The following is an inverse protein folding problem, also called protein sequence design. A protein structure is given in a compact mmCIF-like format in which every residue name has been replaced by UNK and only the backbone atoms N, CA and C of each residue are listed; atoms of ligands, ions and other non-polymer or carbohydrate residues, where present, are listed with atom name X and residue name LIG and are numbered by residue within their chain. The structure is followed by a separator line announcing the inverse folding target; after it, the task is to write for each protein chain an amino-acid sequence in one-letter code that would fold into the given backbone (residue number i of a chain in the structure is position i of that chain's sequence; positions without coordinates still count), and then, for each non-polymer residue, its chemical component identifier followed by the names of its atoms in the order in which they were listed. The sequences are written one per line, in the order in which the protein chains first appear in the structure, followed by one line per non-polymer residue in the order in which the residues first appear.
data_IF_293570217876
#
_entry.id   IF_293570217876
#
_cell.length_a   1.000
_cell.length_b   1.000
_cell.length_c   1.000
_cell.angle_alpha   90.00
_cell.angle_beta   90.00
_cell.angle_gamma   90.00
#
_symmetry.space_group_name_H-M   'P 1'
#
loop_
_entity.id
_entity.type
_entity.pdbx_description
1 polymer ?
#
# COMPACT_ATOMS: atom_id res chain seq x y z
N UNK A 1 8.42 -30.19 4.93
CA UNK A 1 9.40 -29.17 4.58
C UNK A 1 9.34 -27.87 3.71
N UNK A 2 9.10 -26.77 4.60
CA UNK A 2 8.98 -25.52 3.39
C UNK A 2 10.16 -25.06 2.68
N UNK A 3 9.53 -25.00 1.06
CA UNK A 3 10.60 -25.23 0.00
C UNK A 3 11.27 -23.86 0.20
N UNK A 4 12.40 -23.65 -0.10
CA UNK A 4 13.08 -22.64 0.03
C UNK A 4 12.70 -21.53 -0.90
N UNK A 5 11.90 -21.50 -2.27
CA UNK A 5 11.68 -20.73 -2.87
C UNK A 5 10.31 -19.90 -2.49
N UNK A 6 9.39 -20.52 -1.95
CA UNK A 6 8.32 -20.07 -0.91
C UNK A 6 8.53 -18.79 -0.13
N UNK A 7 7.34 -17.95 -0.49
CA UNK A 7 7.99 -16.63 0.10
C UNK A 7 6.79 -15.58 0.91
N UNK A 8 6.97 -14.99 1.43
CA UNK A 8 6.28 -14.22 2.53
C UNK A 8 6.61 -12.93 2.66
N UNK A 9 5.39 -12.27 2.34
CA UNK A 9 5.40 -10.44 2.24
C UNK A 9 4.43 -9.93 3.51
N UNK A 10 4.91 -9.22 4.08
CA UNK A 10 4.25 -8.89 5.65
C UNK A 10 4.49 -6.79 5.41
N UNK A 11 3.53 -6.04 5.74
CA UNK A 11 3.46 -4.91 6.03
C UNK A 11 3.16 -4.65 7.81
N UNK A 12 3.75 -4.01 8.13
CA UNK A 12 3.76 -3.63 9.55
C UNK A 12 3.84 -1.41 9.25
N UNK A 13 2.73 -1.27 10.13
CA UNK A 13 3.15 0.32 10.13
C UNK A 13 3.25 0.64 11.48
N UNK A 14 4.59 1.41 12.15
CA UNK A 14 5.20 1.04 13.28
C UNK A 14 4.39 2.55 13.75
N UNK A 15 3.50 3.02 13.98
CA UNK A 15 3.01 4.45 14.61
C UNK A 15 3.94 5.31 14.91
N UNK A 16 4.39 6.03 14.03
CA UNK A 16 5.43 6.88 14.41
C UNK A 16 6.91 6.47 15.30
N UNK A 17 7.20 5.31 14.91
CA UNK A 17 9.16 4.79 15.07
C UNK A 17 9.55 6.12 15.05
N UNK A 18 10.61 6.64 16.37
CA UNK A 18 11.13 7.56 16.25
C UNK A 18 12.23 7.05 18.06
N UNK A 19 13.41 7.58 17.60
CA UNK A 19 14.53 7.58 18.82
C UNK A 19 14.17 8.59 19.79
N UNK A 20 14.84 8.58 20.91
CA UNK A 20 14.22 9.59 22.36
C UNK A 20 14.91 11.14 22.17
N UNK A 21 13.98 11.68 22.32
CA UNK A 21 14.13 13.08 22.54
C UNK A 21 14.04 13.82 20.90
N UNK A 22 13.88 12.75 19.89
CA UNK A 22 13.33 13.00 18.00
C UNK A 22 11.80 13.81 18.22
N UNK A 23 11.98 14.57 17.68
CA UNK A 23 10.67 15.24 17.50
C UNK A 23 9.65 14.36 16.33
N UNK A 24 8.55 14.50 16.21
CA UNK A 24 7.21 14.08 15.36
C UNK A 24 6.16 14.91 15.33
N UNK A 25 5.28 14.59 15.60
CA UNK A 25 3.88 15.67 15.01
C UNK A 25 3.79 16.32 15.91
N UNK A 26 3.71 17.86 15.62
CA UNK A 26 2.91 18.72 16.63
C UNK A 26 4.06 19.05 17.70
N UNK A 27 5.74 18.61 17.81
CA UNK A 27 6.66 18.49 18.84
C UNK A 27 6.46 17.12 19.53
N UNK A 28 5.96 16.15 19.43
CA UNK A 28 5.63 14.87 20.42
C UNK A 28 7.30 14.36 20.03
N UNK A 29 7.49 14.08 21.21
CA UNK A 29 8.73 13.09 21.43
C UNK A 29 8.84 11.78 22.37
N UNK A 30 9.55 10.75 22.35
CA UNK A 30 9.60 9.57 23.53
C UNK A 30 10.31 10.12 24.52
N UNK A 31 10.18 9.65 25.60
CA UNK A 31 10.86 9.07 26.73
C UNK A 31 11.98 7.83 26.64
N UNK A 32 12.92 7.98 27.12
CA UNK A 32 13.15 6.44 27.06
C UNK A 32 12.94 5.20 27.24
N UNK A 33 11.76 5.50 28.30
CA UNK A 33 11.07 4.34 29.14
C UNK A 33 9.56 3.81 27.51
N UNK A 34 9.50 4.97 27.29
CA UNK A 34 8.26 4.48 26.05
C UNK A 34 8.34 4.18 24.71
N UNK A 35 10.27 4.50 24.68
CA UNK A 35 10.93 3.96 23.09
C UNK A 35 11.13 2.61 24.02
N UNK A 36 11.76 2.54 25.03
CA UNK A 36 11.56 1.01 25.56
C UNK A 36 10.66 -0.04 25.21
N UNK A 37 9.65 0.34 25.38
CA UNK A 37 8.58 -0.58 25.72
C UNK A 37 8.04 -0.53 23.94
N UNK A 38 8.23 0.47 23.30
CA UNK A 38 8.16 0.79 21.74
C UNK A 38 8.96 -0.38 20.91
N UNK A 39 10.07 -0.39 21.14
CA UNK A 39 11.11 -1.22 20.88
C UNK A 39 11.23 -2.37 21.25
N UNK A 40 10.74 -2.88 22.34
CA UNK A 40 9.96 -4.44 22.84
C UNK A 40 9.06 -4.82 22.28
N UNK A 41 8.01 -4.08 22.00
CA UNK A 41 7.13 -4.61 21.50
C UNK A 41 7.05 -5.07 19.88
N UNK A 42 8.26 -3.89 19.21
CA UNK A 42 8.38 -3.96 17.78
C UNK A 42 9.28 -5.08 17.55
N UNK A 43 9.94 -5.22 18.78
CA UNK A 43 10.80 -6.62 18.24
C UNK A 43 9.97 -7.63 18.57
N UNK A 44 9.25 -7.96 19.32
CA UNK A 44 8.44 -9.64 19.52
C UNK A 44 7.49 -9.60 18.19
N UNK A 45 6.99 -8.12 17.71
CA UNK A 45 6.18 -8.83 16.47
C UNK A 45 6.63 -9.26 14.92
N UNK A 46 8.18 -8.57 15.15
CA UNK A 46 9.25 -8.88 14.35
C UNK A 46 9.41 -10.96 14.22
N UNK A 47 9.92 -10.83 15.52
CA UNK A 47 9.74 -12.39 15.85
C UNK A 47 8.66 -13.26 15.55
N UNK A 48 7.04 -13.03 15.73
CA UNK A 48 6.25 -13.62 15.41
C UNK A 48 5.81 -13.60 13.73
N UNK A 49 6.23 -12.68 13.64
CA UNK A 49 5.79 -12.19 11.86
C UNK A 49 6.49 -12.82 11.02
N UNK A 50 8.20 -13.54 11.24
CA UNK A 50 8.87 -14.17 10.02
C UNK A 50 8.78 -14.06 8.73
N UNK A 51 8.12 -13.08 8.22
CA UNK A 51 8.48 -13.25 6.70
C UNK A 51 9.46 -12.30 6.35
N UNK A 52 9.89 -13.17 4.96
CA UNK A 52 10.75 -13.06 3.94
C UNK A 52 11.00 -11.30 3.58
N UNK A 53 10.14 -10.41 3.54
CA UNK A 53 10.23 -9.45 2.74
C UNK A 53 9.00 -8.63 3.85
N UNK A 54 9.42 -7.70 4.52
CA UNK A 54 8.80 -6.75 4.98
C UNK A 54 8.72 -5.13 5.12
N UNK A 55 7.49 -4.42 4.58
CA UNK A 55 7.63 -3.05 4.49
C UNK A 55 6.75 -2.77 5.70
N UNK A 56 7.96 -1.67 6.25
CA UNK A 56 7.40 -0.55 7.30
C UNK A 56 6.99 0.99 6.76
N UNK A 57 5.76 1.40 7.57
CA UNK A 57 5.36 2.47 7.25
C UNK A 57 5.58 3.46 8.90
N UNK A 58 5.62 4.70 9.00
CA UNK A 58 5.36 5.88 10.04
C UNK A 58 6.69 5.81 10.46
N UNK A 59 8.07 5.44 9.66
CA UNK A 59 9.26 5.78 10.60
C UNK A 59 10.10 6.87 10.24
N UNK A 60 10.40 7.32 11.52
CA UNK A 60 11.18 8.64 11.82
C UNK A 60 12.27 8.51 11.91
N UNK A 61 12.87 7.71 12.37
CA UNK A 61 14.71 7.11 12.07
C UNK A 61 15.14 5.75 12.16
N UNK A 62 15.97 5.80 11.14
CA UNK A 62 16.53 4.73 10.70
C UNK A 62 16.92 3.77 12.30
N UNK A 63 17.77 4.51 12.85
CA UNK A 63 18.13 3.98 13.94
C UNK A 63 17.09 3.21 15.27
N UNK A 64 15.65 3.62 15.03
CA UNK A 64 15.07 2.92 15.83
C UNK A 64 14.57 1.68 14.92
N UNK A 65 14.20 1.71 13.93
CA UNK A 65 14.38 0.20 13.30
C UNK A 65 15.54 -0.85 13.55
N UNK A 66 16.67 -0.27 13.33
CA UNK A 66 17.82 -1.19 13.46
C UNK A 66 17.92 -1.56 15.29
N UNK A 67 17.80 -1.09 16.11
CA UNK A 67 17.79 -1.12 17.40
C UNK A 67 16.00 -2.20 17.60
N UNK A 68 15.00 -2.07 16.82
CA UNK A 68 14.21 -3.13 16.96
C UNK A 68 14.67 -4.28 16.47
N UNK A 69 15.11 -4.79 15.40
CA UNK A 69 15.84 -5.71 14.54
C UNK A 69 16.83 -6.10 15.88
N UNK A 70 17.85 -5.62 16.51
CA UNK A 70 19.13 -5.70 17.21
C UNK A 70 17.87 -6.56 18.58
N UNK A 71 16.84 -6.07 19.32
CA UNK A 71 16.53 -6.30 20.57
C UNK A 71 15.77 -7.47 20.13
N UNK A 72 15.38 -8.14 18.41
CA UNK A 72 14.97 -8.77 18.03
C UNK A 72 15.37 -10.45 18.29
N UNK A 73 16.66 -9.81 17.94
CA UNK A 73 17.97 -11.14 17.75
C UNK A 73 18.42 -11.41 16.25
N UNK A 74 17.34 -10.34 15.48
CA UNK A 74 17.22 -10.56 13.71
C UNK A 74 18.42 -10.04 12.92
N UNK A 75 19.25 -9.22 13.48
CA UNK A 75 20.34 -8.27 12.92
C UNK A 75 21.19 -8.95 11.53
N UNK A 76 21.66 -10.24 11.50
CA UNK A 76 22.14 -10.87 10.68
C UNK A 76 21.63 -11.75 9.87
N UNK A 77 19.99 -12.26 10.44
CA UNK A 77 18.99 -12.79 9.53
C UNK A 77 18.31 -11.71 8.13
N UNK A 78 18.35 -10.54 8.37
CA UNK A 78 17.60 -9.42 7.60
C UNK A 78 19.02 -8.18 6.87
N UNK A 79 18.48 -8.00 6.02
CA UNK A 79 19.29 -6.87 4.88
C UNK A 79 18.18 -5.82 5.34
N UNK A 80 18.50 -4.60 5.89
CA UNK A 80 17.03 -3.43 6.10
C UNK A 80 17.44 -2.39 5.00
N UNK A 81 16.39 -1.90 4.08
CA UNK A 81 16.03 -1.03 3.13
C UNK A 81 15.53 0.66 3.79
N UNK A 82 16.10 1.67 3.61
CA UNK A 82 15.55 2.75 3.54
C UNK A 82 15.40 3.93 2.68
N UNK A 83 14.75 4.80 2.21
CA UNK A 83 14.67 5.78 1.35
C UNK A 83 16.03 6.56 0.99
N UNK A 84 16.75 7.04 2.20
CA UNK A 84 18.03 7.39 2.07
C UNK A 84 18.33 7.31 3.82
N UNK A 85 20.19 7.37 3.61
CA UNK A 85 20.77 7.64 4.65
C UNK A 85 20.97 9.12 5.35
N UNK A 86 20.05 9.99 5.30
CA UNK A 86 20.43 11.15 6.33
C UNK A 86 19.40 11.16 6.66
N UNK A 87 19.33 12.69 7.87
CA UNK A 87 18.03 12.60 8.11
C UNK A 87 16.68 13.09 7.68
N UNK A 88 15.57 12.76 8.19
CA UNK A 88 14.29 12.54 8.02
C UNK A 88 13.78 13.57 8.58
N UNK A 89 13.09 14.69 7.94
CA UNK A 89 11.77 15.45 8.15
C UNK A 89 10.82 15.44 8.32
N UNK A 90 10.26 13.89 8.62
CA UNK A 90 8.88 13.29 8.77
C UNK A 90 8.84 11.81 8.26
N UNK A 91 8.01 11.40 8.40
CA UNK A 91 8.00 9.63 8.40
C UNK A 91 8.35 9.32 7.09
N UNK A 92 8.91 7.96 7.01
CA UNK A 92 9.26 7.36 5.85
C UNK A 92 8.55 5.88 5.38
N UNK A 93 8.77 5.26 4.65
CA UNK A 93 8.89 3.81 4.52
C UNK A 93 10.12 3.31 4.75
N UNK A 94 10.41 2.12 4.82
CA UNK A 94 11.50 1.24 4.89
C UNK A 94 11.03 -0.06 4.90
N UNK A 95 12.25 -0.96 4.17
CA UNK A 95 12.00 -2.83 3.95
C UNK A 95 12.93 -3.53 4.79
N UNK A 96 12.31 -4.83 4.72
CA UNK A 96 13.58 -6.02 5.28
C UNK A 96 13.51 -7.11 4.28
N UNK A 97 14.64 -7.51 4.04
CA UNK A 97 14.95 -8.54 3.54
C UNK A 97 15.49 -9.74 3.90
N UNK A 98 14.53 -10.85 4.20
CA UNK A 98 15.38 -11.83 4.82
C UNK A 98 16.15 -12.99 4.07
N UNK A 99 17.01 -13.47 4.66
CA UNK A 99 18.15 -14.21 3.88
C UNK A 99 17.27 -15.50 3.87
N UNK A 100 17.09 -16.07 2.64
CA UNK A 100 18.51 -16.45 1.31
C UNK A 100 17.93 -15.31 0.11
N UNK A 101 16.71 -14.54 1.01
CA UNK A 101 16.48 -13.50 -0.11
C UNK A 101 16.97 -12.31 -0.15
N UNK A 102 17.87 -11.48 -1.29
CA UNK A 102 18.24 -10.22 -1.32
C UNK A 102 18.47 -9.10 -2.06
N UNK A 103 18.71 -7.71 -1.90
CA UNK A 103 18.42 -6.82 -2.13
C UNK A 103 18.89 -6.78 -3.30
N UNK A 104 18.80 -6.43 -4.44
CA UNK A 104 19.48 -6.19 -5.82
C UNK A 104 19.49 -4.81 -6.21
N UNK A 105 18.34 -4.55 -6.00
CA UNK A 105 18.38 -3.00 -6.36
C UNK A 105 17.51 -2.35 -5.64
N UNK A 106 17.49 -1.28 -5.25
CA UNK A 106 16.68 -0.34 -5.02
C UNK A 106 15.98 1.10 -5.81
N UNK A 107 14.96 1.69 -5.39
CA UNK A 107 14.09 2.76 -6.45
C UNK A 107 13.26 3.60 -5.40
N UNK A 108 13.44 4.55 -5.43
CA UNK A 108 12.51 5.68 -4.85
C UNK A 108 11.84 6.32 -5.77
N UNK A 109 10.36 6.38 -5.78
CA UNK A 109 9.60 7.42 -6.27
C UNK A 109 9.48 8.78 -5.65
N UNK A 110 9.68 9.54 -5.98
CA UNK A 110 9.47 11.33 -4.87
C UNK A 110 8.26 11.81 -5.67
N UNK A 111 8.21 12.01 -7.04
CA UNK A 111 7.84 12.52 -8.08
C UNK A 111 6.57 11.86 -8.43
N UNK A 112 5.66 12.25 -9.26
CA UNK A 112 4.91 11.77 -10.57
C UNK A 112 5.39 11.44 -11.52
N UNK A 113 5.02 10.20 -12.32
CA UNK A 113 5.37 10.64 -14.09
C UNK A 113 5.13 11.77 -14.93
N UNK A 114 5.90 11.95 -15.14
CA UNK A 114 5.85 13.31 -16.05
C UNK A 114 4.31 13.32 -17.46
N UNK A 115 4.12 11.92 -17.86
CA UNK A 115 2.94 11.63 -18.58
C UNK A 115 1.46 11.71 -18.06
N UNK A 116 1.46 12.03 -16.55
CA UNK A 116 0.43 11.97 -15.78
C UNK A 116 -0.19 13.37 -15.72
N UNK A 117 -1.23 13.55 -16.69
CA UNK A 117 -2.09 14.91 -16.22
C UNK A 117 -3.42 14.47 -15.91
N UNK A 118 -4.08 14.63 -14.92
CA UNK A 118 -5.31 14.63 -14.86
C UNK A 118 -6.31 15.60 -15.53
N UNK A 119 -6.18 15.85 -16.83
CA UNK A 119 -6.97 16.84 -17.47
C UNK A 119 -8.00 15.90 -18.23
N UNK A 120 -9.43 16.50 -18.10
CA UNK A 120 -10.01 15.73 -18.94
C UNK A 120 -9.53 16.88 -20.34
N UNK A 121 -9.65 15.28 -21.47
CA UNK A 121 -9.77 15.79 -23.12
C UNK A 121 -11.49 16.30 -23.13
N UNK A 122 -11.59 17.33 -23.86
CA UNK A 122 -12.56 18.04 -24.77
C UNK A 122 -12.65 16.68 -25.83
N UNK A 123 -13.53 15.84 -26.10
CA UNK A 123 -13.89 14.90 -26.87
C UNK A 123 -14.81 15.57 -28.09
N UNK A 124 -14.35 16.25 -28.79
CA UNK A 124 -15.25 16.18 -29.75
C UNK A 124 -16.44 15.52 -29.74
N UNK A 125 -17.67 16.27 -30.04
CA UNK A 125 -18.51 15.71 -29.91
C UNK A 125 -19.72 14.32 -30.93
N UNK A 126 -18.69 14.90 -31.88
CA UNK A 126 -18.47 13.50 -33.68
C UNK A 126 -18.30 12.56 -32.83
N UNK A 127 -17.14 12.07 -31.86
CA UNK A 127 -17.02 10.95 -31.40
C UNK A 127 -17.69 10.56 -30.25
N UNK A 128 -18.25 10.62 -29.66
CA UNK A 128 -19.13 9.83 -28.77
C UNK A 128 -20.29 8.42 -29.48
N UNK A 129 -19.58 7.82 -29.69
CA UNK A 129 -20.16 5.92 -30.70
C UNK A 129 -21.62 6.08 -29.25
N UNK A 130 -22.86 6.30 -29.35
CA UNK A 130 -23.79 5.77 -28.44
C UNK A 130 -23.87 4.31 -28.39
N UNK A 131 -23.71 4.03 -27.30
CA UNK A 131 -23.53 2.60 -27.14
C UNK A 131 -25.34 2.78 -27.24
N UNK A 132 -25.98 1.34 -27.96
CA UNK A 132 -27.37 1.16 -27.80
C UNK A 132 -28.20 0.86 -26.63
N UNK A 133 -28.25 2.31 -26.63
CA UNK A 133 -29.57 2.42 -25.50
C UNK A 133 -30.97 2.40 -25.70
N UNK A 134 -31.66 1.63 -25.80
CA UNK A 134 -33.20 1.42 -26.23
C UNK A 134 -33.50 1.69 -24.46
N UNK A 135 -34.25 3.09 -25.17
CA UNK A 135 -35.54 3.65 -24.21
C UNK A 135 -35.09 3.93 -22.27
N UNK A 136 -34.02 5.49 -22.69
CA UNK A 136 -34.13 6.12 -21.65
C UNK A 136 -34.97 7.41 -21.78
N UNK A 137 -36.21 7.35 -20.99
CA UNK A 137 -37.07 8.85 -21.43
C UNK A 137 -36.05 10.06 -21.30
N UNK A 138 -35.97 10.84 -22.32
CA UNK A 138 -35.08 12.25 -22.39
C UNK A 138 -36.07 13.71 -21.68
N UNK A 139 -36.26 13.37 -20.41
CA UNK A 139 -36.62 14.01 -19.42
C UNK A 139 -35.31 14.28 -18.56
N UNK A 140 -34.72 15.80 -18.58
CA UNK A 140 -33.94 16.45 -17.66
C UNK A 140 -32.71 16.32 -18.17
N UNK A 141 -32.17 16.73 -19.79
CA UNK A 141 -30.97 17.04 -20.36
C UNK A 141 -31.04 18.20 -19.75
N UNK A 142 -30.63 19.05 -18.60
CA UNK A 142 -30.46 19.95 -18.21
C UNK A 142 -29.09 20.40 -18.57
N UNK A 143 -29.09 21.47 -19.31
CA UNK A 143 -27.95 22.65 -19.37
C UNK A 143 -26.48 22.17 -19.21
N UNK A 144 -25.82 22.09 -20.88
CA UNK A 144 -24.77 21.87 -20.88
C UNK A 144 -23.75 22.98 -20.18
N UNK A 145 -23.68 22.95 -19.23
CA UNK A 145 -22.43 23.76 -18.83
C UNK A 145 -21.27 23.10 -19.00
N UNK A 146 -20.34 23.78 -19.71
CA UNK A 146 -18.89 23.69 -19.63
C UNK A 146 -18.52 22.74 -18.64
N UNK A 147 -18.30 21.52 -18.80
CA UNK A 147 -17.72 21.21 -17.61
C UNK A 147 -16.13 21.52 -17.22
N UNK A 148 -15.97 22.29 -16.31
CA UNK A 148 -14.65 22.99 -15.55
C UNK A 148 -13.61 22.01 -16.03
N UNK A 149 -12.36 22.18 -16.92
CA UNK A 149 -11.69 20.86 -16.53
C UNK A 149 -10.96 20.95 -15.14
N UNK A 150 -11.38 20.26 -14.20
CA UNK A 150 -11.03 20.19 -13.15
C UNK A 150 -9.19 20.07 -12.98
N UNK A 151 -8.37 20.84 -12.94
CA UNK A 151 -7.08 20.93 -12.97
C UNK A 151 -6.27 20.57 -12.14
N UNK A 152 -6.09 19.47 -11.43
CA UNK A 152 -5.48 18.55 -10.23
C UNK A 152 -4.26 19.07 -10.71
N UNK A 153 -3.42 19.95 -9.48
CA UNK A 153 -1.73 20.45 -9.56
C UNK A 153 -1.39 19.10 -8.29
N UNK A 154 -1.01 17.97 -8.60
CA UNK A 154 -0.80 17.09 -7.69
C UNK A 154 0.31 16.19 -8.33
N UNK A 155 2.16 16.63 -7.85
CA UNK A 155 2.70 15.91 -8.81
C UNK A 155 4.21 15.33 -8.02
N UNK A 156 3.95 15.14 -6.86
CA UNK A 156 4.59 14.68 -6.15
C UNK A 156 3.90 13.57 -5.01
N UNK A 157 4.20 12.50 -4.28
CA UNK A 157 4.21 11.63 -3.32
C UNK A 157 4.03 12.11 -2.23
N UNK A 158 3.41 12.24 -1.14
CA UNK A 158 3.58 12.42 0.07
C UNK A 158 4.35 11.72 1.16
N UNK A 159 4.34 10.62 0.60
CA UNK A 159 5.93 9.51 1.29
C UNK A 159 5.66 9.01 0.06
N UNK A 160 6.84 9.22 -0.41
CA UNK A 160 7.88 8.31 -1.49
C UNK A 160 8.02 6.74 -1.53
N UNK A 161 7.24 6.41 -2.31
CA UNK A 161 7.45 4.75 -2.51
C UNK A 161 8.69 4.40 -2.50
N UNK A 162 9.18 3.26 -1.91
CA UNK A 162 10.37 2.52 -2.62
C UNK A 162 10.11 1.23 -2.81
N UNK A 163 10.96 1.02 -4.10
CA UNK A 163 11.01 -0.18 -4.70
C UNK A 163 12.01 -1.11 -4.18
N UNK A 164 12.04 -2.28 -3.97
CA UNK A 164 12.95 -3.12 -4.26
C UNK A 164 13.03 -4.33 -5.23
N UNK A 165 14.11 -4.44 -5.93
CA UNK A 165 13.91 -5.55 -7.01
C UNK A 165 14.97 -7.11 -5.71
N UNK A 166 14.42 -7.99 -5.50
CA UNK A 166 14.33 -8.86 -4.49
C UNK A 166 14.88 -10.12 -5.44
N UNK A 167 16.11 -11.05 -5.29
CA UNK A 167 16.57 -12.04 -5.66
C UNK A 167 16.57 -13.03 -4.72
N UNK A 168 16.70 -14.19 -5.10
CA UNK A 168 16.90 -15.58 -4.20
C UNK A 168 18.83 -15.87 -4.47
N UNK A 169 19.48 -15.58 -3.24
CA UNK A 169 20.62 -15.89 -3.69
C UNK A 169 21.69 -17.27 -3.62
N UNK A 170 20.53 -18.03 -3.63
CA UNK A 170 21.04 -19.96 -4.43
C UNK A 170 20.25 -20.45 -5.18
N UNK A 171 19.38 -19.51 -5.71
CA UNK A 171 18.38 -19.62 -6.27
C UNK A 171 17.86 -19.40 -7.83
N UNK A 172 18.91 -19.38 -8.75
CA UNK A 172 19.03 -18.31 -9.96
C UNK A 172 18.17 -18.94 -10.91
N UNK A 173 17.07 -20.26 -10.59
CA UNK A 173 15.41 -20.23 -11.33
C UNK A 173 14.33 -18.98 -10.93
N UNK A 174 14.43 -18.34 -9.42
CA UNK A 174 13.67 -17.82 -9.16
C UNK A 174 13.71 -16.40 -9.72
N UNK A 175 12.87 -15.93 -10.10
CA UNK A 175 12.93 -14.29 -11.02
C UNK A 175 13.53 -13.39 -10.18
N UNK A 176 13.74 -12.66 -10.08
CA UNK A 176 13.14 -11.42 -9.34
C UNK A 176 12.20 -10.50 -9.18
N UNK A 177 11.98 -10.51 -8.08
CA UNK A 177 10.49 -9.63 -7.52
C UNK A 177 10.47 -8.59 -7.27
N UNK A 178 9.40 -7.82 -7.92
CA UNK A 178 9.61 -6.12 -8.09
C UNK A 178 8.46 -5.63 -6.58
N UNK A 179 9.36 -5.41 -5.41
CA UNK A 179 8.27 -5.05 -4.18
C UNK A 179 7.98 -3.79 -4.09
N UNK A 180 6.71 -3.10 -4.01
CA UNK A 180 6.80 -1.69 -3.89
C UNK A 180 6.23 -1.87 -2.44
N UNK A 181 7.29 -0.56 -1.33
CA UNK A 181 6.52 -0.51 -0.29
C UNK A 181 5.94 1.08 -0.47
N UNK A 182 4.90 0.89 0.03
CA UNK A 182 4.33 2.35 0.00
C UNK A 182 3.50 2.53 1.41
N UNK A 183 3.07 3.92 1.29
CA UNK A 183 2.25 4.56 2.36
C UNK A 183 1.39 5.78 1.56
N UNK A 184 0.32 5.45 1.87
CA UNK A 184 -0.46 6.91 0.75
C UNK A 184 -0.82 7.83 1.81
N UNK A 185 -1.76 8.98 1.28
CA UNK A 185 -1.85 9.51 2.05
C UNK A 185 -3.12 9.42 2.71
N UNK A 186 -2.71 9.45 4.08
CA UNK A 186 -3.95 9.15 5.57
C UNK A 186 -5.38 10.08 5.25
N UNK A 187 -6.19 9.36 5.25
CA UNK A 187 -8.13 9.56 5.56
C UNK A 187 -7.76 11.06 6.59
N UNK A 188 -7.36 11.39 7.18
CA UNK A 188 -7.08 12.36 8.27
C UNK A 188 -7.30 14.19 6.96
N UNK A 189 -8.52 14.57 7.61
CA UNK A 189 -8.85 15.94 6.88
C UNK A 189 -7.07 16.96 6.91
N UNK A 190 -6.94 17.43 5.28
CA UNK A 190 -5.68 18.37 5.28
C UNK A 190 -5.96 19.52 5.93
N UNK A 191 -5.18 20.23 6.42
CA UNK A 191 -5.29 21.60 7.27
C UNK A 191 -6.20 22.58 6.46
N UNK A 192 -6.73 23.15 6.05
CA UNK A 192 -7.05 24.57 5.15
C UNK A 192 -5.97 25.79 5.46
N UNK A 193 -5.44 26.20 4.21
CA UNK A 193 -4.80 27.46 4.20
C UNK A 193 -5.28 28.50 4.67
N UNK A 194 -4.69 29.13 5.85
CA UNK A 194 -4.94 30.10 6.35
C UNK A 194 -4.92 31.73 5.79
N UNK A 195 -4.23 30.94 4.79
CA UNK A 195 -4.04 32.65 3.89
C UNK A 195 -4.97 32.86 2.52
N UNK A 196 -5.68 31.45 2.47
CA UNK A 196 -6.91 31.85 1.40
C UNK A 196 -7.38 32.90 1.14
N UNK A 197 -7.95 33.83 0.31
CA UNK A 197 -8.97 34.71 0.57
C UNK A 197 -10.08 34.13 1.32
N UNK A 198 -10.79 33.05 0.62
CA UNK A 198 -12.31 32.98 1.66
C UNK A 198 -11.92 31.96 2.73
N UNK A 199 -10.88 31.72 3.16
CA UNK A 199 -10.77 31.04 4.67
C UNK A 199 -11.43 31.25 5.91
N UNK A 200 -12.18 32.45 5.60
CA UNK A 200 -13.43 32.55 7.01
C UNK A 200 -15.23 31.51 6.19
N UNK A 201 -15.44 31.64 4.91
CA UNK A 201 -16.43 31.33 4.76
C UNK A 201 -15.99 29.50 4.59
N UNK A 202 -15.10 28.82 3.93
CA UNK A 202 -14.20 27.54 4.26
C UNK A 202 -14.34 27.11 5.54
N UNK A 203 -14.02 27.65 6.98
CA UNK A 203 -13.24 27.81 8.09
C UNK A 203 -15.01 26.54 9.11
N UNK A 204 -15.85 26.96 8.66
CA UNK A 204 -17.23 25.92 9.08
C UNK A 204 -17.13 25.10 8.26
N UNK A 205 -16.41 25.01 7.73
CA UNK A 205 -16.64 23.20 6.16
C UNK A 205 -15.32 22.55 6.41
N UNK A 206 -13.93 23.02 7.28
CA UNK A 206 -13.07 22.91 7.38
C UNK A 206 -12.89 21.25 7.51
N UNK A 207 -13.65 20.74 7.96
CA UNK A 207 -13.39 19.06 8.19
C UNK A 207 -13.62 18.26 6.60
N UNK A 208 -14.84 19.01 6.14
CA UNK A 208 -15.55 17.91 5.03
C UNK A 208 -14.26 18.25 3.77
N UNK A 209 -14.39 19.69 3.82
CA UNK A 209 -12.91 20.33 2.64
C UNK A 209 -11.35 19.35 2.56
N UNK A 210 -10.97 19.21 4.03
CA UNK A 210 -9.62 18.87 3.97
C UNK A 210 -10.16 17.72 3.62
N UNK A 211 -11.33 16.62 4.11
CA UNK A 211 -11.25 15.00 4.20
C UNK A 211 -11.57 15.36 2.62
N UNK A 212 -11.93 15.81 1.80
CA UNK A 212 -12.15 16.07 0.31
C UNK A 212 -10.54 16.23 -0.41
N UNK A 213 -9.87 16.86 -0.09
CA UNK A 213 -8.42 17.14 -0.07
C UNK A 213 -7.80 15.97 -0.36
N UNK A 214 -7.97 15.19 1.15
CA UNK A 214 -6.93 13.96 1.66
C UNK A 214 -7.20 13.09 0.39
N UNK A 215 -8.71 13.17 0.14
CA UNK A 215 -9.45 11.68 -1.12
C UNK A 215 -8.71 11.78 -2.32
N UNK A 216 -8.62 13.15 -2.48
CA UNK A 216 -7.96 13.87 -3.78
C UNK A 216 -7.08 13.43 -4.19
N UNK A 217 -6.72 13.43 -3.68
CA UNK A 217 -4.43 13.08 -2.89
C UNK A 217 -4.38 12.16 -2.95
N UNK A 218 -4.53 11.26 -1.96
CA UNK A 218 -4.52 9.66 -1.81
C UNK A 218 -4.83 8.86 -3.76
N UNK A 219 -6.18 9.15 -4.26
CA UNK A 219 -6.91 8.87 -5.30
C UNK A 219 -5.44 9.57 -6.74
N UNK A 220 -4.98 10.17 -6.73
CA UNK A 220 -4.14 10.67 -7.77
C UNK A 220 -2.30 10.32 -7.52
N UNK A 221 -2.39 9.71 -5.81
CA UNK A 221 -1.08 9.07 -5.53
C UNK A 221 -1.49 7.54 -5.95
N UNK A 222 -2.18 7.16 -5.89
CA UNK A 222 -2.88 5.82 -6.20
C UNK A 222 -2.94 5.72 -7.70
N UNK A 223 -3.18 6.60 -8.64
CA UNK A 223 -2.66 6.51 -9.85
C UNK A 223 -1.18 6.61 -10.27
N UNK A 224 -0.79 7.60 -10.26
CA UNK A 224 0.46 7.52 -10.24
C UNK A 224 1.34 6.47 -10.03
N UNK A 225 0.85 5.78 -8.41
CA UNK A 225 1.50 4.31 -8.23
C UNK A 225 1.46 3.34 -9.70
N UNK A 226 0.03 3.35 -9.89
CA UNK A 226 -0.37 2.64 -10.94
C UNK A 226 0.22 2.51 -12.55
N UNK A 227 0.53 3.93 -12.54
CA UNK A 227 1.24 4.70 -13.86
C UNK A 227 2.61 3.44 -13.70
N UNK A 228 3.10 4.05 -12.54
CA UNK A 228 4.58 3.47 -12.56
C UNK A 228 4.78 2.15 -12.74
N UNK A 229 3.78 1.13 -11.73
CA UNK A 229 3.89 -0.08 -12.03
C UNK A 229 3.50 -0.73 -13.42
N UNK A 230 2.69 -0.34 -14.16
CA UNK A 230 2.52 -0.72 -15.67
C UNK A 230 3.68 -0.89 -16.36
N UNK A 231 4.79 0.31 -15.61
CA UNK A 231 6.17 0.18 -16.68
C UNK A 231 6.71 -1.22 -16.27
N UNK A 232 6.52 -1.93 -15.20
CA UNK A 232 7.12 -3.14 -14.66
C UNK A 232 6.27 -4.24 -14.78
N UNK A 233 5.21 -4.43 -15.03
CA UNK A 233 4.09 -5.67 -14.95
C UNK A 233 3.44 -5.44 -16.91
N UNK A 234 3.16 -4.41 -17.16
CA UNK A 234 2.55 -4.65 -18.68
C UNK A 234 3.71 -5.44 -19.65
N UNK A 235 3.30 -6.24 -20.96
CA UNK A 235 4.09 -6.50 -21.60
C UNK A 235 5.39 -7.37 -21.29
N UNK A 236 5.14 -7.85 -19.70
CA UNK A 236 6.77 -8.50 -19.18
C UNK A 236 6.46 -9.65 -18.24
N UNK A 237 6.96 -10.65 -17.40
CA UNK A 237 6.63 -11.13 -16.85
C UNK A 237 7.59 -11.40 -15.33
N UNK A 238 7.55 -9.93 -14.69
CA UNK A 238 8.28 -9.68 -13.94
C UNK A 238 7.09 -9.72 -12.26
N UNK A 239 7.28 -10.94 -11.76
CA UNK A 239 6.54 -10.41 -10.32
C UNK A 239 6.90 -9.48 -9.66
N UNK A 240 5.33 -8.63 -9.52
CA UNK A 240 5.30 -7.75 -8.41
C UNK A 240 4.33 -7.42 -7.65
N UNK A 241 4.88 -6.88 -6.62
CA UNK A 241 4.18 -6.80 -5.05
C UNK A 241 4.10 -5.54 -4.53
N UNK A 242 2.87 -4.75 -4.15
CA UNK A 242 2.69 -3.92 -3.81
C UNK A 242 2.66 -3.96 -1.59
N UNK A 243 3.00 -3.54 -1.34
CA UNK A 243 2.62 -3.56 0.26
C UNK A 243 2.29 -2.40 1.12
N UNK A 244 2.01 -1.93 1.41
CA UNK A 244 1.55 -1.15 2.77
C UNK A 244 0.56 -0.77 3.33
N UNK A 245 0.58 0.13 3.78
CA UNK A 245 -0.64 1.56 4.46
C UNK A 245 -1.01 2.10 3.05
N UNK A 246 -2.37 1.87 2.59
CA UNK A 246 -2.69 2.59 1.25
C UNK A 246 -3.79 3.20 1.92
N UNK A 247 -4.23 3.34 2.72
CA UNK A 247 -5.19 4.34 3.61
C UNK A 247 -6.36 4.49 3.11
N UNK A 248 -6.96 3.36 2.87
CA UNK A 248 -8.24 2.85 1.96
C UNK A 248 -8.76 1.83 2.05
N UNK A 249 -10.15 1.34 2.07
CA UNK A 249 -10.28 0.21 2.29
C UNK A 249 -10.35 -0.71 0.90
N UNK A 250 -10.61 -1.92 0.94
CA UNK A 250 -10.51 -2.67 0.09
C UNK A 250 -11.37 -2.57 -0.85
N UNK A 251 -12.33 -2.25 -0.90
CA UNK A 251 -13.53 -1.84 -1.89
C UNK A 251 -13.79 -0.64 -2.54
N UNK A 252 -12.34 0.27 -1.91
CA UNK A 252 -12.33 1.75 -2.27
C UNK A 252 -12.19 2.10 -3.43
N UNK A 253 -12.33 3.57 -4.18
CA UNK A 253 -12.14 3.64 -6.38
C UNK A 253 -10.23 4.03 -5.50
N UNK A 254 -9.81 3.74 -4.82
CA UNK A 254 -8.30 4.27 -4.66
C UNK A 254 -7.87 2.89 -4.77
N UNK A 255 -8.07 1.64 -3.85
CA UNK A 255 -7.47 0.53 -4.50
C UNK A 255 -7.98 -0.11 -5.60
N UNK A 256 -9.01 0.25 -6.22
CA UNK A 256 -9.78 -0.19 -7.72
C UNK A 256 -9.08 0.43 -9.00
N UNK A 257 -8.76 1.72 -8.35
CA UNK A 257 -7.86 2.19 -9.35
C UNK A 257 -6.53 1.56 -9.45
N UNK A 258 -5.39 1.31 -7.96
CA UNK A 258 -4.32 0.99 -7.96
C UNK A 258 -4.00 -0.38 -8.47
N UNK A 259 -5.45 -1.28 -8.30
CA UNK A 259 -5.03 -2.74 -8.75
C UNK A 259 -5.98 -2.96 -10.09
N UNK A 260 -5.94 -1.85 -10.81
CA UNK A 260 -7.03 -2.30 -12.12
C UNK A 260 -8.05 -3.55 -12.11
N UNK A 261 -8.94 -3.45 -10.94
CA UNK A 261 -9.47 -4.92 -10.38
C UNK A 261 -9.73 -6.20 -11.34
N UNK A 262 -8.56 -6.66 -11.29
CA UNK A 262 -8.34 -7.81 -11.89
C UNK A 262 -9.67 -9.08 -11.87
N UNK A 263 -9.94 -9.56 -12.58
CA UNK A 263 -11.09 -10.40 -12.55
C UNK A 263 -10.86 -12.01 -12.15
N UNK A 264 -11.39 -12.17 -10.46
CA UNK A 264 -10.94 -13.61 -9.53
C UNK A 264 -11.81 -14.54 -10.00
N UNK A 265 -11.33 -15.45 -10.53
CA UNK A 265 -12.49 -17.04 -10.64
C UNK A 265 -12.50 -17.64 -9.76
N UNK A 266 -14.10 -17.84 -10.10
CA UNK A 266 -14.96 -18.05 -8.94
C UNK A 266 -15.44 -19.67 -9.23
N UNK A 267 -15.53 -19.91 -10.48
CA UNK A 267 -15.67 -21.22 -10.82
C UNK A 267 -14.58 -22.46 -11.45
N UNK A 268 -14.73 -23.25 -11.42
CA UNK A 268 -13.23 -24.54 -11.59
C UNK A 268 -13.29 -24.56 -13.24
N UNK A 269 -14.18 -24.06 -14.27
CA UNK A 269 -14.15 -24.15 -15.39
C UNK A 269 -14.12 -22.73 -16.36
N UNK A 270 -14.18 -21.89 -15.62
CA UNK A 270 -14.14 -20.19 -15.50
C UNK A 270 -12.68 -20.46 -16.89
N UNK A 271 -13.11 -19.51 -18.04
CA UNK A 271 -11.39 -19.36 -18.29
C UNK A 271 -11.10 -17.46 -17.99
N UNK A 272 -11.96 -16.81 -17.09
CA UNK A 272 -11.64 -15.76 -17.08
C UNK A 272 -10.62 -15.71 -15.94
N UNK A 273 -9.73 -14.91 -15.80
CA UNK A 273 -8.77 -14.45 -15.06
C UNK A 273 -7.38 -15.58 -14.81
N UNK A 274 -7.09 -16.18 -16.32
CA UNK A 274 -6.42 -16.62 -16.84
C UNK A 274 -4.95 -16.05 -17.36
N UNK A 275 -5.20 -14.74 -17.40
CA UNK A 275 -4.07 -13.98 -18.13
C UNK A 275 -4.61 -12.23 -17.74
N UNK A 276 -3.52 -11.82 -16.74
CA UNK A 276 -3.65 -10.34 -16.44
C UNK A 276 -2.63 -9.58 -16.65
N UNK A 277 -2.25 -8.84 -17.58
CA UNK A 277 -1.26 -8.47 -17.93
C UNK A 277 -0.38 -7.35 -16.67
N UNK A 278 -2.21 -6.49 -16.29
CA UNK A 278 -1.26 -5.61 -15.40
C UNK A 278 -2.00 -5.28 -14.30
N UNK A 279 -2.79 -6.10 -13.96
CA UNK A 279 -3.93 -6.23 -12.50
C UNK A 279 -3.02 -6.67 -11.50
N UNK A 280 -3.49 -6.19 -10.18
CA UNK A 280 -2.94 -7.14 -8.74
C UNK A 280 -4.16 -7.54 -7.74
N UNK A 281 -3.65 -8.96 -7.71
CA UNK A 281 -4.61 -9.01 -7.06
C UNK A 281 -4.44 -8.94 -5.41
N UNK A 282 -5.89 -8.73 -4.68
CA UNK A 282 -5.69 -8.47 -3.30
C UNK A 282 -5.65 -9.94 -2.50
N UNK A 283 -4.87 -10.29 -1.58
CA UNK A 283 -4.68 -11.69 -0.92
C UNK A 283 -5.94 -11.50 0.17
N UNK A 284 -6.44 -9.97 0.69
CA UNK A 284 -7.40 -9.84 1.42
C UNK A 284 -8.43 -10.53 0.70
N UNK A 285 -8.59 -10.16 -0.62
CA UNK A 285 -9.82 -11.03 -1.53
C UNK A 285 -9.67 -12.70 -2.11
N UNK A 286 -8.17 -12.50 -2.01
CA UNK A 286 -7.73 -14.24 -2.05
C UNK A 286 -7.93 -15.11 -0.64
N UNK A 287 -7.97 -14.57 0.11
CA UNK A 287 -8.47 -15.16 1.22
C UNK A 287 -9.74 -15.37 1.35
N UNK A 288 -10.27 -14.02 1.56
CA UNK A 288 -12.21 -14.07 1.41
C UNK A 288 -12.75 -15.22 0.67
N UNK A 289 -12.28 -15.45 -0.77
CA UNK A 289 -12.78 -16.38 -1.18
C UNK A 289 -12.16 -17.89 -1.07
N UNK A 290 -11.44 -17.69 -0.04
CA UNK A 290 -11.61 -19.23 0.71
C UNK A 290 -12.23 -19.50 1.71
N UNK A 291 -12.66 -18.89 2.65
CA UNK A 291 -12.77 -18.85 4.12
C UNK A 291 -13.45 -17.60 4.64
N UNK A 292 -14.26 -17.10 4.93
CA UNK A 292 -14.79 -15.78 5.99
C UNK A 292 -14.92 -16.41 6.99
N UNK A 293 -14.22 -16.65 7.85
CA UNK A 293 -14.01 -17.34 9.18
C UNK A 293 -13.34 -16.29 9.67
N UNK A 294 -12.35 -15.59 9.01
CA UNK A 294 -10.93 -14.43 9.91
C UNK A 294 -12.18 -12.83 9.19
N UNK A 295 -12.57 -12.34 10.28
CA UNK A 295 -13.06 -11.22 9.97
C UNK A 295 -11.19 -10.26 9.86
N UNK A 296 -11.02 -9.80 8.87
CA UNK A 296 -9.58 -9.00 8.30
C UNK A 296 -10.11 -7.90 9.02
N UNK A 297 -9.41 -7.35 9.60
CA UNK A 297 -9.20 -5.81 10.08
C UNK A 297 -7.86 -5.38 10.13
N UNK A 298 -7.46 -4.10 9.94
CA UNK A 298 -5.96 -3.61 10.48
C UNK A 298 -5.82 -1.77 10.81
N UNK A 299 -7.26 -1.61 11.20
CA UNK A 299 -7.60 -0.61 11.81
C UNK A 299 -8.59 0.23 12.26
N UNK A 300 -9.17 0.46 13.09
CA UNK A 300 -10.69 0.79 13.95
C UNK A 300 -10.66 2.43 14.62
N UNK A 301 -11.68 2.59 13.52
CA UNK A 301 -11.99 4.10 13.67
C UNK A 301 -13.52 4.63 14.05
N UNK A 302 -13.55 5.65 15.17
CA UNK A 302 -15.37 4.99 15.62
C UNK A 302 -16.10 4.16 15.44
N UNK A 303 -15.73 3.46 15.99
CA UNK A 303 -16.35 1.97 15.75
C UNK A 303 -15.89 0.89 14.91
N UNK A 304 -15.55 1.60 13.34
CA UNK A 304 -15.02 1.02 12.11
C UNK A 304 -14.48 0.30 12.04
N UNK A 305 -14.78 -0.85 11.97
CA UNK A 305 -12.96 -1.78 11.55
C UNK A 305 -12.79 -1.24 10.12
N UNK A 306 -11.77 -1.38 9.18
CA UNK A 306 -11.20 -0.91 7.89
C UNK A 306 -9.98 -2.10 7.80
N UNK A 307 -9.63 -2.76 6.36
CA UNK A 307 -8.47 -2.91 6.06
C UNK A 307 -7.90 -2.03 5.55
N UNK A 308 -6.81 -1.45 5.83
CA UNK A 308 -6.04 -0.18 5.13
C UNK A 308 -4.23 -0.65 5.06
N UNK A 309 -4.43 -1.69 5.57
CA UNK A 309 -2.63 -2.38 5.22
C UNK A 309 -3.10 -2.86 3.98
N UNK A 310 -2.39 -3.39 2.91
CA UNK A 310 -2.75 -4.48 1.78
C UNK A 310 -1.21 -5.20 1.24
N UNK A 311 -1.46 -6.34 0.93
CA UNK A 311 -0.95 -7.19 -0.07
C UNK A 311 -1.17 -7.70 -1.21
N UNK A 312 -1.24 -6.32 -2.12
CA UNK A 312 -1.45 -6.70 -3.53
C UNK A 312 -0.10 -7.47 -4.11
N UNK A 313 -0.78 -8.23 -5.08
CA UNK A 313 0.19 -9.41 -6.21
C UNK A 313 0.30 -9.41 -7.35
N UNK A 314 0.73 -9.50 -8.57
CA UNK A 314 0.61 -9.96 -9.90
C UNK A 314 0.36 -11.40 -10.36
N UNK A 315 0.04 -11.48 -11.15
CA UNK A 315 -0.42 -12.63 -11.61
C UNK A 315 0.22 -14.00 -11.32
N UNK A 316 1.65 -13.76 -11.21
CA UNK A 316 2.36 -14.63 -11.31
C UNK A 316 2.13 -15.28 -10.05
N UNK A 317 1.33 -14.54 -8.89
CA UNK A 317 0.97 -15.41 -7.09
C UNK A 317 -0.32 -15.57 -7.41
N UNK A 318 -1.13 -15.59 -8.68
CA UNK A 318 -2.25 -16.20 -8.67
C UNK A 318 -2.78 -17.11 -8.81
N UNK A 319 -2.98 -18.37 -8.16
CA UNK A 319 -3.06 -19.95 -8.28
C UNK A 319 -3.52 -19.92 -9.67
N UNK A 320 -4.58 -19.23 -10.49
CA UNK A 320 -5.53 -19.67 -11.25
C UNK A 320 -4.96 -18.88 -12.67
N UNK A 321 -3.59 -18.03 -12.48
CA UNK A 321 -3.21 -17.58 -13.41
C UNK A 321 -2.28 -18.84 -14.53
N UNK A 322 -2.37 -18.99 -15.99
CA UNK A 322 -1.26 -19.49 -16.65
C UNK A 322 0.36 -19.20 -16.60
N UNK A 323 0.10 -17.56 -15.80
CA UNK A 323 1.59 -17.61 -15.54
C UNK A 323 1.93 -17.14 -14.16
N UNK A 324 1.44 -17.95 -13.44
CA UNK A 324 1.56 -18.32 -11.78
C UNK A 324 3.29 -18.84 -11.95
N UNK A 325 3.81 -18.43 -10.86
CA UNK A 325 4.97 -18.48 -10.18
C UNK A 325 4.87 -19.00 -8.74
N UNK A 326 4.08 -18.70 -8.17
CA UNK A 326 3.75 -18.81 -7.23
C UNK A 326 2.12 -19.47 -6.63
N UNK A 327 1.91 -20.19 -5.87
CA UNK A 327 0.32 -19.74 -5.46
C UNK A 327 0.29 -19.35 -3.81
N UNK A 328 -0.93 -18.91 -3.96
CA UNK A 328 -1.37 -18.25 -2.79
C UNK A 328 -1.20 -19.10 -1.29
N UNK A 329 -1.23 -18.64 -0.36
CA UNK A 329 -1.09 -19.91 1.02
C UNK A 329 -2.33 -19.40 2.00
N UNK A 330 -1.89 -18.08 2.91
CA UNK A 330 -2.87 -17.47 3.25
C UNK A 330 -2.50 -16.18 3.46
N UNK A 331 -3.32 -15.34 4.21
CA UNK A 331 -3.41 -14.09 5.02
C UNK A 331 -3.30 -13.96 6.18
N UNK A 332 -2.87 -13.89 7.11
CA UNK A 332 -2.70 -13.61 8.19
C UNK A 332 -2.73 -11.75 8.71
N UNK A 333 -3.45 -11.45 9.66
CA UNK A 333 -3.45 -10.30 10.64
C UNK A 333 -3.09 -11.03 12.02
N UNK A 334 -2.46 -9.98 12.62
CA UNK A 334 -2.39 -9.67 14.09
C UNK A 334 -2.76 -8.00 14.61
N UNK A 335 -3.79 -8.22 14.98
CA UNK A 335 -4.71 -6.85 15.47
C UNK A 335 -5.36 -6.81 16.73
N UNK A 336 -4.67 -8.01 17.98
CA UNK A 336 -5.18 -8.03 19.30
C UNK A 336 -4.55 -6.83 19.39
N UNK A 337 -3.72 -6.10 19.47
CA UNK A 337 -3.52 -4.54 20.07
C UNK A 337 -4.26 -3.67 19.39
N UNK A 338 -4.87 -3.84 18.69
CA UNK A 338 -5.96 -2.86 17.74
C UNK A 338 -7.15 -2.46 18.44
N UNK A 339 -7.29 -1.54 18.95
CA UNK A 339 -8.06 -0.85 20.03
C UNK A 339 -8.43 0.79 19.68
N UNK A 340 -9.46 1.28 20.06
CA UNK A 340 -9.65 2.50 19.78
C UNK A 340 -8.95 3.29 20.64
N UNK A 341 -8.86 2.98 21.97
CA UNK A 341 -7.79 3.69 23.12
C UNK A 341 -6.52 2.56 23.24
N UNK A 342 -6.19 2.89 22.23
CA UNK A 342 -4.47 2.26 22.41
C UNK A 342 -3.12 3.21 23.28
N UNK A 343 -2.29 2.48 23.78
CA UNK A 343 -0.79 3.51 24.15
C UNK A 343 -0.09 3.31 23.05
N UNK A 344 0.83 4.45 23.34
CA UNK A 344 2.13 4.42 21.64
C UNK A 344 2.79 3.37 22.18
N UNK A 345 2.54 2.46 23.17
CA UNK A 345 4.05 1.14 22.80
C UNK A 345 3.99 0.50 22.26
N UNK A 346 2.41 0.15 21.13
CA UNK A 346 1.73 -0.57 20.23
C UNK A 346 2.09 0.14 18.81
N UNK A 347 1.26 -0.93 18.20
CA UNK A 347 0.94 -0.23 16.72
C UNK A 347 -0.55 0.14 17.06
N UNK A 348 -1.48 1.40 16.03
CA UNK A 348 -2.63 1.60 16.11
C UNK A 348 -3.14 0.90 14.99
N UNK A 349 -2.19 0.39 14.25
CA UNK A 349 -2.56 -1.07 12.96
C UNK A 349 -2.12 -2.26 13.76
N UNK A 350 -3.08 -3.05 12.83
CA UNK A 350 -2.87 -4.63 12.82
C UNK A 350 -1.35 -5.07 11.71
N UNK A 351 -0.84 -5.84 11.95
CA UNK A 351 0.23 -6.05 11.06
C UNK A 351 -0.59 -7.62 10.07
N UNK A 352 0.07 -7.47 8.76
CA UNK A 352 -0.51 -8.71 8.18
C UNK A 352 0.75 -8.97 7.34
N UNK A 353 0.87 -10.28 6.77
CA UNK A 353 1.49 -11.11 6.42
C UNK A 353 0.76 -11.87 5.79
N UNK A 354 1.02 -12.28 4.28
CA UNK A 354 0.72 -13.39 2.61
C UNK A 354 1.68 -14.38 3.02
N UNK A 355 1.58 -15.41 2.35
CA UNK A 355 2.61 -16.10 2.55
C UNK A 355 1.86 -17.21 0.99
N UNK A 356 3.05 -17.47 0.20
CA UNK A 356 3.13 -17.80 -1.00
C UNK A 356 3.46 -19.25 -1.34
N UNK A 357 3.20 -20.24 -1.42
CA UNK A 357 4.29 -21.67 -2.19
C UNK A 357 4.86 -21.49 -3.85
N UNK A 358 6.13 -21.95 -3.76
CA UNK A 358 6.53 -21.94 -5.27
C UNK A 358 5.82 -22.75 -6.16
N UNK A 359 5.41 -22.87 -6.96
CA UNK A 359 4.52 -23.59 -8.19
C UNK A 359 5.81 -23.67 -9.04
N UNK A 360 5.89 -25.28 -8.99
CA UNK A 360 6.42 -26.00 -10.37
C UNK A 360 5.79 -25.68 -11.49
N UNK A 361 6.61 -25.68 -12.31
CA UNK A 361 6.51 -24.99 -13.85
C UNK A 361 5.79 -26.80 -14.33
#
# INVERSE_FOLDING_TARGET
MQNSRDISFASMNLYNLQVPGGKMYRGATYNQAEYDAKIAWTAGMLRHLQADVIAFQELWSRQALVDAFAKAGLTDAYELAFIKNGSWRGITVAAAVRKPWVILERERFKQFPLEMSLTKRDVPEDDILAPDAADIPSEDVGDNQEDEAADIRINKFSRSPLRLSVGHSERADVPPISVFCCHLKAKMPTQLDRGHPDYELMKPHATAIGAALSTIRRTAEATALRVILSKYMKANDVPTVVLGDLNDGQMSNTLNILSDQPSYRVYADSRSARRNDDGLYSAVTMQQLRTLDNVLYTHVFKGAREVLDHVLVSEQFYEHSDRRRWAFQELKVWNDHVEEEHDESSSDHGVVRAKFDWWPA
#
